data_IF_491568072691
#
_entry.id   IF_491568072691
#
_cell.length_a   1.000
_cell.length_b   1.000
_cell.length_c   1.000
_cell.angle_alpha   90.00
_cell.angle_beta   90.00
_cell.angle_gamma   90.00
#
_symmetry.space_group_name_H-M   'P 1'
#
loop_
_entity.id
_entity.type
_entity.pdbx_description
1 polymer ?
#
# COMPACT_ATOMS: atom_id res chain seq x y z
N UNK A 1 -37.08 40.83 31.34
CA UNK A 1 -36.81 39.35 31.75
C UNK A 1 -36.08 38.50 30.67
N UNK A 2 -37.35 37.98 30.27
CA UNK A 2 -37.11 37.32 29.47
C UNK A 2 -36.16 37.57 27.77
N UNK A 3 -36.08 38.35 27.94
CA UNK A 3 -34.93 38.28 25.92
C UNK A 3 -33.60 37.77 26.61
N UNK A 4 -33.23 38.02 27.37
CA UNK A 4 -32.07 37.85 28.63
C UNK A 4 -31.99 35.93 28.45
N UNK A 5 -32.96 35.27 28.31
CA UNK A 5 -33.71 33.73 28.82
C UNK A 5 -33.09 33.14 27.15
N UNK A 6 -33.93 34.26 26.13
CA UNK A 6 -33.75 33.11 25.32
C UNK A 6 -32.41 33.45 24.28
N UNK A 7 -31.69 34.58 24.40
CA UNK A 7 -30.35 34.78 24.21
C UNK A 7 -29.67 33.92 24.91
N UNK A 8 -29.06 33.23 26.06
CA UNK A 8 -28.68 32.54 26.68
C UNK A 8 -29.00 31.28 26.18
N UNK A 9 -30.68 30.84 26.09
CA UNK A 9 -30.83 29.41 25.27
C UNK A 9 -30.55 29.07 24.22
N UNK A 10 -30.35 30.40 23.41
CA UNK A 10 -29.66 30.20 21.71
C UNK A 10 -28.39 29.74 21.96
N UNK A 11 -27.41 30.60 22.68
CA UNK A 11 -25.91 30.43 23.23
C UNK A 11 -25.70 29.22 23.42
N UNK A 12 -26.49 28.94 24.43
CA UNK A 12 -26.01 27.19 25.08
C UNK A 12 -26.25 26.37 23.42
N UNK A 13 -27.22 26.19 22.82
CA UNK A 13 -27.57 25.12 21.95
C UNK A 13 -26.28 26.10 21.07
N UNK A 14 -25.76 26.88 20.30
CA UNK A 14 -24.84 26.78 19.59
C UNK A 14 -23.67 26.05 20.22
N UNK A 15 -23.47 26.54 21.60
CA UNK A 15 -22.25 25.48 22.18
C UNK A 15 -22.20 24.60 21.97
N UNK A 16 -22.74 23.33 21.98
CA UNK A 16 -23.53 22.39 22.07
C UNK A 16 -22.91 21.68 20.80
N UNK A 17 -23.95 22.48 19.68
CA UNK A 17 -23.90 22.44 18.68
C UNK A 17 -22.15 22.29 18.12
N UNK A 18 -21.92 23.54 18.33
CA UNK A 18 -20.01 23.69 18.01
C UNK A 18 -19.62 22.64 18.41
N UNK A 19 -19.83 22.51 19.71
CA UNK A 19 -18.76 20.79 20.75
C UNK A 19 -18.61 20.03 19.94
N UNK A 20 -19.91 19.58 19.28
CA UNK A 20 -20.36 18.26 18.61
C UNK A 20 -19.75 18.24 17.30
N UNK A 21 -19.76 19.42 16.56
CA UNK A 21 -18.91 19.44 15.61
C UNK A 21 -17.30 20.01 15.63
N UNK A 22 -17.02 20.38 16.55
CA UNK A 22 -15.49 19.98 16.91
C UNK A 22 -15.07 18.35 17.52
N UNK A 23 -16.26 17.80 17.76
CA UNK A 23 -15.53 16.88 18.37
C UNK A 23 -15.72 15.53 17.32
N UNK A 24 -17.02 15.95 16.19
CA UNK A 24 -16.49 14.98 14.92
C UNK A 24 -15.39 15.06 13.96
N UNK A 25 -15.24 16.44 13.75
CA UNK A 25 -14.15 17.35 13.13
C UNK A 25 -12.63 16.38 13.38
N UNK A 26 -12.53 16.65 15.16
CA UNK A 26 -11.41 15.60 15.26
C UNK A 26 -11.33 14.37 15.06
N UNK A 27 -12.24 13.08 15.64
CA UNK A 27 -11.93 12.15 15.72
C UNK A 27 -12.10 12.14 13.49
N UNK A 28 -12.34 12.84 12.47
CA UNK A 28 -12.12 12.69 11.47
C UNK A 28 -10.59 12.93 11.13
N UNK A 29 -9.86 13.96 11.39
CA UNK A 29 -8.78 14.25 11.48
C UNK A 29 -8.03 13.12 12.15
N UNK A 30 -8.56 12.44 13.34
CA UNK A 30 -7.64 11.71 13.63
C UNK A 30 -7.52 10.43 12.95
N UNK A 31 -8.39 10.05 12.62
CA UNK A 31 -8.95 8.61 11.60
C UNK A 31 -8.29 8.98 10.14
N UNK A 32 -8.42 10.33 9.57
CA UNK A 32 -7.87 10.31 8.32
C UNK A 32 -6.16 10.17 8.36
N UNK A 33 -5.61 10.34 9.58
CA UNK A 33 -3.92 10.53 9.99
C UNK A 33 -3.64 8.91 9.96
N UNK A 34 -4.82 8.03 10.67
CA UNK A 34 -4.20 6.41 10.85
C UNK A 34 -4.25 6.15 9.36
N UNK A 35 -5.27 6.48 8.62
CA UNK A 35 -5.67 5.64 7.28
C UNK A 35 -4.84 6.09 5.95
N UNK A 36 -3.63 6.71 6.67
CA UNK A 36 -2.00 6.88 6.39
C UNK A 36 -1.85 5.55 6.93
N UNK A 37 -2.77 4.57 7.18
CA UNK A 37 -2.12 2.75 6.46
C UNK A 37 -1.26 2.99 5.45
N UNK A 38 0.03 2.91 5.35
CA UNK A 38 0.79 3.34 3.87
C UNK A 38 0.14 3.12 3.05
N UNK A 39 0.17 4.40 2.04
CA UNK A 39 0.98 4.39 0.28
C UNK A 39 1.95 3.62 1.12
N UNK A 40 2.15 1.80 0.41
CA UNK A 40 2.74 1.14 0.97
C UNK A 40 3.97 1.65 -0.28
N UNK A 41 4.85 2.45 0.28
CA UNK A 41 6.32 2.79 0.14
C UNK A 41 6.41 1.18 -0.18
N UNK A 42 6.99 0.54 -1.32
CA UNK A 42 6.80 -0.99 -1.82
C UNK A 42 8.55 -0.64 -1.38
N UNK A 43 8.96 -1.03 -0.33
CA UNK A 43 10.00 -1.31 0.45
C UNK A 43 11.06 -2.03 0.04
N UNK A 44 11.55 -1.78 -0.83
CA UNK A 44 12.64 -2.18 -2.11
C UNK A 44 13.32 -3.36 -1.34
N UNK A 45 12.63 -4.27 -1.14
CA UNK A 45 13.29 -5.80 -0.63
C UNK A 45 14.19 -6.10 -1.41
N UNK A 46 14.97 -6.44 -0.91
CA UNK A 46 16.41 -6.59 -1.48
C UNK A 46 16.46 -8.39 -1.25
N UNK A 47 16.07 -8.89 -2.10
CA UNK A 47 16.31 -10.19 -1.52
C UNK A 47 17.68 -10.74 -2.44
N UNK A 48 18.92 -11.58 -1.33
CA UNK A 48 19.93 -12.30 -2.09
C UNK A 48 19.62 -13.99 -2.06
N UNK A 49 19.89 -14.20 -3.74
CA UNK A 49 19.44 -15.43 -3.89
C UNK A 49 20.61 -16.27 -4.10
N UNK A 50 21.40 -17.18 -3.76
CA UNK A 50 22.70 -18.09 -3.95
C UNK A 50 22.28 -18.82 -5.51
N UNK A 51 23.21 -18.81 -6.48
CA UNK A 51 22.79 -19.71 -7.67
C UNK A 51 23.01 -20.79 -7.74
N UNK A 52 22.46 -22.30 -7.80
CA UNK A 52 22.50 -23.32 -7.23
C UNK A 52 22.55 -24.08 -9.14
N UNK A 53 23.06 -25.40 -9.18
CA UNK A 53 23.43 -26.04 -10.43
C UNK A 53 22.53 -27.10 -10.18
N UNK A 54 22.18 -27.94 -11.18
CA UNK A 54 21.57 -28.93 -11.29
C UNK A 54 22.52 -30.03 -12.22
N UNK A 55 22.69 -31.22 -11.71
CA UNK A 55 23.83 -32.15 -11.98
C UNK A 55 24.04 -32.38 -13.85
N UNK A 56 22.53 -31.35 -14.27
CA UNK A 56 22.84 -30.80 -15.93
C UNK A 56 24.00 -29.93 -16.11
N UNK A 57 24.58 -29.48 -14.92
CA UNK A 57 25.10 -27.86 -15.39
C UNK A 57 24.53 -27.13 -15.83
N UNK A 58 23.16 -26.72 -15.88
CA UNK A 58 22.57 -25.74 -15.48
C UNK A 58 22.07 -24.85 -14.37
N UNK A 59 22.23 -24.13 -14.77
CA UNK A 59 22.21 -22.64 -13.69
C UNK A 59 20.85 -22.43 -13.44
N UNK A 60 19.67 -22.25 -12.00
CA UNK A 60 18.73 -21.88 -11.71
C UNK A 60 19.09 -21.32 -10.32
N UNK A 61 18.04 -20.41 -10.12
CA UNK A 61 17.81 -19.66 -9.14
C UNK A 61 16.53 -20.05 -8.03
N UNK A 62 16.26 -20.16 -7.08
CA UNK A 62 14.72 -20.10 -6.33
C UNK A 62 14.96 -19.17 -5.84
N UNK A 63 13.09 -18.93 -5.81
CA UNK A 63 12.83 -17.42 -5.94
C UNK A 63 12.05 -17.48 -4.03
N UNK A 64 12.22 -16.32 -3.47
CA UNK A 64 11.26 -16.98 -2.33
C UNK A 64 9.82 -16.95 -2.49
N UNK A 65 8.93 -17.76 -1.58
CA UNK A 65 7.83 -17.61 -1.69
C UNK A 65 6.79 -16.25 -1.35
N UNK A 66 7.86 -15.62 -0.85
CA UNK A 66 7.23 -14.48 -0.29
C UNK A 66 7.13 -13.34 -0.94
N UNK A 67 7.96 -13.59 -1.79
CA UNK A 67 8.75 -12.23 -3.47
C UNK A 67 7.52 -12.97 -4.48
N UNK A 68 7.44 -14.74 -4.86
CA UNK A 68 6.40 -14.99 -6.23
C UNK A 68 4.84 -14.58 -5.27
N UNK A 69 4.55 -14.49 -3.89
CA UNK A 69 3.01 -13.61 -3.46
C UNK A 69 3.44 -12.06 -3.81
N UNK A 70 4.00 -11.77 -4.10
CA UNK A 70 4.14 -10.00 -4.24
C UNK A 70 4.07 -9.81 -5.10
N UNK A 71 4.82 -10.44 -6.30
CA UNK A 71 4.61 -10.15 -7.89
C UNK A 71 3.71 -11.29 -8.70
N UNK A 72 3.20 -11.82 -7.37
CA UNK A 72 1.70 -13.09 -7.92
C UNK A 72 1.97 -13.86 -9.00
N UNK A 73 3.13 -14.56 -9.35
CA UNK A 73 3.64 -15.70 -10.08
C UNK A 73 3.65 -17.02 -9.58
N UNK A 74 2.78 -17.77 -10.62
CA UNK A 74 2.52 -19.10 -9.89
C UNK A 74 3.12 -20.09 -11.25
N UNK A 75 2.94 -21.24 -10.53
CA UNK A 75 3.75 -22.09 -11.71
C UNK A 75 2.82 -22.18 -12.92
N UNK A 76 3.55 -22.23 -13.87
CA UNK A 76 2.54 -22.26 -15.30
C UNK A 76 2.84 -20.54 -16.11
N UNK A 77 3.31 -19.30 -15.43
CA UNK A 77 3.30 -17.95 -15.55
C UNK A 77 4.47 -18.32 -16.60
N UNK A 78 4.33 -16.90 -17.80
CA UNK A 78 5.19 -17.21 -18.59
C UNK A 78 6.04 -16.04 -18.21
N UNK A 79 7.56 -15.72 -18.43
CA UNK A 79 8.23 -14.76 -17.88
C UNK A 79 9.41 -14.29 -18.78
N UNK A 80 9.37 -13.24 -18.93
CA UNK A 80 10.63 -12.60 -19.66
C UNK A 80 11.98 -12.45 -19.26
N UNK A 81 12.91 -12.62 -19.48
CA UNK A 81 13.91 -12.07 -19.21
C UNK A 81 14.49 -10.86 -20.34
N UNK A 82 14.80 -9.43 -19.48
CA UNK A 82 15.31 -8.32 -20.20
C UNK A 82 17.22 -8.22 -19.85
N UNK A 83 17.70 -7.90 -20.81
CA UNK A 83 19.41 -7.77 -20.52
C UNK A 83 18.94 -6.09 -20.63
N UNK A 84 19.96 -5.41 -19.85
CA UNK A 84 19.91 -4.26 -19.44
C UNK A 84 21.37 -3.55 -19.80
N UNK A 85 21.63 -2.17 -20.24
CA UNK A 85 22.49 -1.99 -20.80
C UNK A 85 23.77 -1.68 -19.89
N UNK A 86 23.50 -2.16 -18.60
CA UNK A 86 24.17 -2.15 -17.40
C UNK A 86 24.54 -3.75 -16.97
N UNK A 87 24.46 -4.64 -17.96
CA UNK A 87 25.03 -5.87 -17.72
C UNK A 87 23.86 -6.80 -16.60
N UNK A 88 22.70 -5.95 -15.98
CA UNK A 88 21.98 -6.74 -15.36
C UNK A 88 20.74 -7.31 -16.25
N UNK A 89 19.91 -8.00 -15.55
CA UNK A 89 18.77 -8.62 -15.96
C UNK A 89 17.49 -8.22 -14.93
N UNK A 90 15.90 -7.87 -15.99
CA UNK A 90 15.08 -7.43 -15.70
C UNK A 90 14.43 -8.86 -15.94
N UNK A 91 13.49 -9.68 -15.31
CA UNK A 91 12.75 -10.69 -14.64
C UNK A 91 11.02 -9.90 -14.92
N UNK A 92 10.54 -9.81 -15.86
CA UNK A 92 8.89 -9.72 -15.73
C UNK A 92 8.05 -10.54 -16.07
N UNK A 93 6.71 -10.99 -15.88
CA UNK A 93 5.66 -11.78 -16.64
C UNK A 93 5.54 -10.83 -17.84
N UNK A 94 4.88 -11.90 -18.76
CA UNK A 94 4.78 -11.67 -20.00
C UNK A 94 3.03 -11.67 -19.72
N UNK A 95 2.30 -10.56 -19.86
CA UNK A 95 0.91 -9.84 -20.28
C UNK A 95 0.85 -9.68 -21.67
N UNK A 96 0.25 -11.34 -21.58
CA UNK A 96 -0.31 -11.08 -23.40
C UNK A 96 -1.63 -10.23 -23.58
N UNK A 97 -1.12 -8.79 -23.59
CA UNK A 97 -2.55 -8.13 -23.90
C UNK A 97 -2.92 -8.70 -25.68
N UNK A 98 -4.35 -9.62 -25.77
CA UNK A 98 -4.67 -9.87 -26.64
C UNK A 98 -5.63 -8.92 -26.89
N UNK A 99 -5.32 -8.04 -28.08
CA UNK A 99 -6.78 -7.50 -28.60
C UNK A 99 -7.53 -7.52 -29.60
#
# INVERSE_FOLDING_TARGET
MELWIWFMGLLTVIAIVGGIFLYTKRIYEKSHSEWRVGTMDKQKARYRVVVQYLETGDAFIELPNDLLKQVDWGEGDELEWKALENGSFELGKITKLED
#
